data_IF_588008963108
#
_entry.id   IF_588008963108
#
_cell.length_a   1.000
_cell.length_b   1.000
_cell.length_c   1.000
_cell.angle_alpha   90.00
_cell.angle_beta   90.00
_cell.angle_gamma   90.00
#
_symmetry.space_group_name_H-M   'P 1'
#
loop_
_entity.id
_entity.type
_entity.pdbx_description
1 polymer ?
#
# COMPACT_ATOMS: atom_id res chain seq x y z
N UNK A 1 11.93 5.56 8.05
CA UNK A 1 10.50 5.66 7.68
C UNK A 1 10.11 6.65 8.24
N UNK A 2 9.90 7.58 9.10
CA UNK A 2 9.74 8.80 9.23
C UNK A 2 9.96 10.24 7.98
N UNK A 3 11.05 9.94 8.24
CA UNK A 3 11.64 10.94 6.57
C UNK A 3 10.57 10.64 5.21
N UNK A 4 10.43 9.11 4.97
CA UNK A 4 10.16 9.65 3.53
C UNK A 4 8.24 9.64 3.33
N UNK A 5 7.53 8.87 4.75
CA UNK A 5 6.67 9.82 4.81
C UNK A 5 6.17 11.49 5.25
N UNK A 6 7.33 12.41 5.53
CA UNK A 6 7.49 13.51 5.52
C UNK A 6 7.54 13.94 4.16
N UNK A 7 8.39 13.13 3.08
CA UNK A 7 9.00 13.65 1.43
C UNK A 7 7.40 13.33 0.85
N UNK A 8 6.64 12.31 1.35
CA UNK A 8 5.73 12.52 0.30
C UNK A 8 4.47 13.43 0.99
N UNK A 9 4.23 13.95 2.25
CA UNK A 9 3.53 14.78 2.18
C UNK A 9 3.71 16.66 1.56
N UNK A 10 5.25 16.51 1.59
CA UNK A 10 5.88 17.78 0.76
C UNK A 10 5.62 17.54 -0.49
N UNK A 11 4.85 16.39 -1.12
CA UNK A 11 5.14 16.25 -2.52
C UNK A 11 6.30 15.75 -3.54
N UNK A 12 7.60 15.44 -2.48
CA UNK A 12 8.78 15.37 -3.05
C UNK A 12 8.92 13.15 -3.27
N UNK A 13 8.07 12.68 -4.12
CA UNK A 13 7.99 11.53 -4.25
C UNK A 13 9.06 10.76 -4.85
N UNK A 14 10.00 11.24 -5.76
CA UNK A 14 11.13 11.03 -5.89
C UNK A 14 12.14 10.70 -5.16
N UNK A 15 12.43 11.56 -4.24
CA UNK A 15 12.92 11.43 -2.61
C UNK A 15 12.56 10.10 -1.80
N UNK A 16 11.61 10.09 -1.74
CA UNK A 16 10.45 9.34 -0.53
C UNK A 16 11.00 8.00 -1.35
N UNK A 17 11.19 8.02 -2.67
CA UNK A 17 11.41 6.49 -2.68
C UNK A 17 12.93 6.14 -2.73
N UNK A 18 13.71 7.06 -2.96
CA UNK A 18 15.18 6.77 -2.69
C UNK A 18 15.03 6.33 -1.16
N UNK A 19 15.05 6.99 -0.55
CA UNK A 19 15.02 7.15 1.12
C UNK A 19 14.60 6.42 1.46
N UNK A 20 13.28 5.21 0.99
CA UNK A 20 12.26 4.22 1.51
C UNK A 20 13.16 2.84 0.74
N UNK A 21 13.93 2.62 -0.33
CA UNK A 21 14.28 1.69 -0.78
C UNK A 21 15.89 1.81 -0.10
N UNK A 22 16.84 2.95 0.34
CA UNK A 22 17.83 2.56 1.23
C UNK A 22 17.18 1.64 2.59
N UNK A 23 16.24 2.32 3.13
CA UNK A 23 15.88 1.80 4.27
C UNK A 23 15.73 0.56 4.36
N UNK A 24 14.93 -0.05 3.09
CA UNK A 24 14.46 -1.41 3.22
C UNK A 24 15.74 -2.41 2.87
N UNK A 25 16.39 -2.03 2.28
CA UNK A 25 17.80 -2.41 1.88
C UNK A 25 18.60 -2.70 3.51
N UNK A 26 18.56 -1.70 4.74
CA UNK A 26 18.89 -1.99 5.58
C UNK A 26 18.16 -2.55 6.67
N UNK A 27 16.62 -3.08 6.33
CA UNK A 27 15.70 -3.40 7.03
C UNK A 27 16.34 -5.18 7.39
N UNK A 28 16.51 -5.45 8.42
CA UNK A 28 16.42 -7.05 8.76
C UNK A 28 14.70 -7.37 9.23
N UNK A 29 14.79 -8.67 10.15
CA UNK A 29 13.36 -9.31 10.09
C UNK A 29 12.41 -9.10 10.31
N UNK A 30 12.08 -7.33 10.44
CA UNK A 30 11.13 -6.40 11.02
C UNK A 30 9.90 -6.85 10.30
N UNK A 31 9.08 -7.33 10.06
CA UNK A 31 8.02 -7.62 9.12
C UNK A 31 6.98 -6.64 9.20
N UNK A 32 6.68 -5.49 10.28
CA UNK A 32 5.94 -4.56 10.31
C UNK A 32 6.18 -3.21 9.84
N UNK A 33 7.85 -2.80 9.52
CA UNK A 33 8.14 -1.70 9.73
C UNK A 33 8.50 -2.46 7.71
N UNK A 34 8.76 -3.56 7.74
CA UNK A 34 8.57 -3.89 6.36
C UNK A 34 7.54 -3.75 5.00
N UNK A 35 6.33 -3.97 5.89
CA UNK A 35 5.23 -3.78 5.08
C UNK A 35 4.66 -2.19 5.35
N UNK A 36 4.98 -1.34 6.10
CA UNK A 36 5.15 -0.22 5.96
C UNK A 36 5.75 0.35 4.91
N UNK A 37 7.09 0.36 4.96
CA UNK A 37 7.72 0.71 3.76
C UNK A 37 7.43 0.32 2.28
N UNK A 38 6.54 -0.89 2.40
CA UNK A 38 6.23 -1.30 0.75
C UNK A 38 5.05 -0.55 0.63
N UNK A 39 3.83 -0.34 1.62
CA UNK A 39 3.31 0.69 1.07
C UNK A 39 3.62 2.73 0.88
N UNK A 40 4.19 2.52 1.65
CA UNK A 40 4.94 3.51 1.17
C UNK A 40 5.67 4.11 -0.07
N UNK A 41 6.21 2.62 -0.60
CA UNK A 41 6.68 3.09 -1.49
C UNK A 41 5.57 2.81 -2.43
N UNK A 42 4.64 2.19 -2.41
CA UNK A 42 3.77 2.16 -3.45
C UNK A 42 2.87 3.67 -3.42
N UNK A 43 2.76 4.11 -2.55
CA UNK A 43 2.03 5.66 -2.64
C UNK A 43 3.20 6.58 -2.99
N UNK A 44 4.33 7.00 -2.84
CA UNK A 44 5.38 6.99 -4.11
C UNK A 44 5.53 6.74 -5.42
N UNK A 45 5.32 5.90 -5.91
CA UNK A 45 5.24 5.73 -6.90
C UNK A 45 3.74 6.06 -7.44
N UNK A 46 2.66 6.03 -6.55
CA UNK A 46 1.27 6.43 -7.49
C UNK A 46 1.65 7.90 -6.97
N UNK A 47 2.27 9.08 -6.66
CA UNK A 47 2.36 10.22 -6.55
C UNK A 47 3.11 10.76 -7.56
N UNK A 48 3.98 9.66 -7.87
CA UNK A 48 4.84 10.33 -9.25
C UNK A 48 4.33 9.74 -10.45
N UNK A 49 3.31 9.08 -10.42
CA UNK A 49 2.37 8.96 -12.15
C UNK A 49 2.83 7.69 -12.26
N UNK A 50 3.57 6.88 -11.74
CA UNK A 50 4.02 5.30 -11.64
C UNK A 50 3.00 4.09 -11.54
N UNK A 51 1.89 4.28 -11.24
CA UNK A 51 1.02 3.08 -10.74
C UNK A 51 1.19 1.93 -11.05
N UNK A 52 2.03 1.49 -12.42
CA UNK A 52 2.41 -0.22 -12.95
C UNK A 52 3.08 -0.43 -11.73
N UNK A 53 4.74 0.23 -10.97
CA UNK A 53 5.43 0.26 -10.21
C UNK A 53 4.97 0.15 -8.75
N UNK A 54 3.90 0.67 -8.47
CA UNK A 54 3.12 0.84 -7.21
C UNK A 54 2.35 -0.55 -6.89
N UNK A 55 1.60 -0.74 -7.69
CA UNK A 55 0.77 -2.14 -7.69
C UNK A 55 1.61 -3.43 -7.05
N UNK A 56 2.23 -3.78 -7.53
CA UNK A 56 3.20 -4.91 -6.52
C UNK A 56 3.91 -4.37 -5.42
N UNK A 57 4.31 -3.13 -5.18
CA UNK A 57 4.86 -2.87 -3.48
C UNK A 57 3.31 -2.81 -3.01
N UNK A 58 1.92 -2.69 -2.92
CA UNK A 58 1.00 -2.97 -2.58
C UNK A 58 0.34 -4.54 -1.99
N UNK A 59 0.65 -5.03 -3.10
CA UNK A 59 0.35 -6.66 -2.97
C UNK A 59 1.24 -7.35 -2.03
N UNK A 60 2.51 -6.97 -2.09
CA UNK A 60 3.75 -7.53 -1.17
C UNK A 60 3.62 -6.79 0.30
N UNK A 61 2.68 -6.18 0.35
CA UNK A 61 2.31 -4.91 1.58
C UNK A 61 1.41 -6.02 2.29
N UNK A 62 0.38 -6.52 1.56
CA UNK A 62 -0.51 -7.46 2.04
C UNK A 62 -0.72 -8.84 2.03
N UNK A 63 0.76 -9.12 1.80
CA UNK A 63 0.61 -10.49 2.01
C UNK A 63 0.82 -11.09 3.05
N UNK A 64 0.34 -12.09 3.35
CA UNK A 64 0.48 -12.78 4.64
C UNK A 64 -0.50 -11.97 5.83
N UNK A 65 -0.58 -11.05 5.46
CA UNK A 65 -1.94 -10.50 6.67
C UNK A 65 -3.18 -10.82 6.84
N UNK A 66 -3.76 -11.07 7.85
CA UNK A 66 -5.22 -11.61 8.24
C UNK A 66 -6.12 -11.08 7.53
N UNK A 67 -7.46 -11.43 7.28
CA UNK A 67 -8.80 -10.88 6.80
C UNK A 67 -8.68 -9.05 7.73
N UNK A 68 -8.84 -9.09 9.23
CA UNK A 68 -9.14 -8.46 10.09
C UNK A 68 -7.87 -7.30 10.59
N UNK A 69 -6.62 -7.70 9.67
CA UNK A 69 -5.18 -6.62 9.83
C UNK A 69 -5.76 -5.84 9.49
N UNK A 70 -5.78 -4.50 10.27
CA UNK A 70 -5.48 -3.11 9.65
C UNK A 70 -4.78 -2.67 8.84
N UNK A 71 -3.62 -2.96 8.91
CA UNK A 71 -2.43 -3.00 7.39
C UNK A 71 -3.07 -3.75 6.06
N UNK A 72 -3.96 -4.82 6.86
CA UNK A 72 -4.66 -5.43 5.04
C UNK A 72 -5.57 -4.75 4.59
N UNK A 73 -6.39 -3.91 5.38
CA UNK A 73 -6.91 -3.30 4.70
C UNK A 73 -6.90 -1.88 4.03
N UNK A 74 -5.86 -1.15 4.12
CA UNK A 74 -5.09 -0.04 4.12
C UNK A 74 -4.28 -0.32 2.83
N UNK A 75 -3.88 -1.69 2.25
CA UNK A 75 -2.96 -2.17 1.44
C UNK A 75 -4.24 -2.37 0.49
N UNK A 76 -5.41 -3.72 0.92
CA UNK A 76 -6.37 -3.65 -0.01
C UNK A 76 -7.20 -2.42 -0.88
N UNK A 77 -7.20 -0.77 -0.01
CA UNK A 77 -7.88 0.39 -0.22
C UNK A 77 -6.82 0.47 -1.90
N UNK A 78 -5.40 0.70 -1.21
CA UNK A 78 -4.33 0.90 -1.95
C UNK A 78 -4.74 0.21 -3.40
N UNK A 79 -4.40 -1.60 -3.49
CA UNK A 79 -4.45 -2.28 -4.61
C UNK A 79 -5.63 -1.73 -5.32
N UNK A 80 -6.87 -1.75 -5.03
CA UNK A 80 -8.11 -1.21 -6.04
C UNK A 80 -8.05 0.09 -6.26
N UNK A 81 -7.23 1.36 -5.86
CA UNK A 81 -7.02 1.95 -6.43
C UNK A 81 -6.24 2.32 -7.69
N UNK A 82 -4.96 1.95 -7.33
CA UNK A 82 -4.33 1.80 -8.43
C UNK A 82 -4.36 1.04 -9.40
N UNK A 83 -5.49 -0.64 -9.06
CA UNK A 83 -6.15 -1.15 -9.89
C UNK A 83 -6.61 -0.23 -11.01
N UNK A 84 -7.44 0.54 -10.78
CA UNK A 84 -8.61 1.50 -11.34
C UNK A 84 -7.57 2.16 -11.99
N UNK A 85 -6.64 3.22 -11.78
CA UNK A 85 -6.07 3.62 -12.66
C UNK A 85 -5.21 3.38 -13.59
N UNK A 86 -4.71 1.81 -13.34
CA UNK A 86 -4.29 0.93 -14.55
C UNK A 86 -5.34 0.45 -15.43
N UNK A 87 -6.64 0.34 -15.37
CA UNK A 87 -7.55 -0.08 -16.50
C UNK A 87 -7.62 -1.55 -15.98
N UNK A 88 -6.79 -2.15 -14.72
CA UNK A 88 -7.22 -3.73 -14.67
C UNK A 88 -8.93 -3.98 -13.91
N UNK A 89 -9.69 -3.62 -14.76
CA UNK A 89 -10.89 -3.51 -14.37
C UNK A 89 -11.66 -5.21 -13.69
N UNK A 90 -11.11 -6.41 -14.46
CA UNK A 90 -11.32 -7.49 -14.05
C UNK A 90 -10.70 -8.56 -12.58
N UNK A 91 -10.06 -7.25 -11.95
CA UNK A 91 -9.09 -8.20 -11.04
C UNK A 91 -9.91 -7.89 -9.66
N UNK A 92 -10.46 -6.67 -9.84
CA UNK A 92 -10.95 -5.72 -8.69
C UNK A 92 -12.42 -6.53 -8.06
N UNK A 93 -13.12 -7.16 -8.88
CA UNK A 93 -13.89 -7.63 -8.09
C UNK A 93 -14.06 -8.48 -7.03
N UNK A 94 -12.49 -9.28 -7.06
CA UNK A 94 -12.61 -9.98 -5.76
C UNK A 94 -11.67 -8.91 -4.72
N UNK A 95 -11.31 -7.87 -4.98
CA UNK A 95 -10.70 -7.29 -4.11
C UNK A 95 -11.94 -6.25 -3.41
N UNK A 96 -12.81 -6.00 -4.15
CA UNK A 96 -14.24 -5.23 -3.66
C UNK A 96 -15.13 -6.00 -3.02
N UNK A 97 -15.29 -7.44 -2.82
CA UNK A 97 -15.61 -8.24 -2.37
C UNK A 97 -15.07 -8.60 -0.50
N UNK A 98 -13.67 -8.60 -0.60
CA UNK A 98 -12.97 -8.79 0.12
C UNK A 98 -12.91 -7.31 1.29
N UNK A 99 -13.08 -6.25 0.74
CA UNK A 99 -13.01 -4.94 1.26
C UNK A 99 -14.45 -4.64 1.78
N UNK A 100 -15.61 -4.95 1.15
CA UNK A 100 -17.24 -5.17 1.68
C UNK A 100 -17.42 -6.04 2.49
N UNK A 101 -16.74 -7.22 2.37
CA UNK A 101 -16.59 -8.22 3.81
C UNK A 101 -15.99 -7.97 4.97
N UNK A 102 -15.11 -6.89 4.98
CA UNK A 102 -14.04 -6.38 6.27
C UNK A 102 -14.19 -5.15 6.92
N UNK A 103 -15.37 -4.35 5.67
CA UNK A 103 -16.11 -3.06 6.21
C UNK A 103 -17.95 -3.87 7.18
N UNK A 104 -18.00 -4.25 6.26
CA UNK A 104 -19.35 -5.34 6.81
C UNK A 104 -19.19 -5.77 8.69
N UNK A 105 -17.72 -6.66 9.00
CA UNK A 105 -17.94 -6.84 10.44
C UNK A 105 -17.09 -5.86 11.34
N UNK A 106 -17.30 -4.63 10.96
CA UNK A 106 -17.18 -3.59 12.09
C UNK A 106 -18.01 -3.00 12.56
N UNK A 107 -18.59 -3.11 13.47
CA UNK A 107 -20.29 -2.59 13.56
C UNK A 107 -19.78 -1.32 14.04
N UNK A 108 -19.10 -0.21 13.86
CA UNK A 108 -18.76 1.09 14.30
C UNK A 108 -18.92 2.35 12.99
N UNK A 109 -19.66 1.75 11.98
CA UNK A 109 -19.29 2.62 10.47
C UNK A 109 -21.10 2.03 10.23
N UNK A 110 -21.84 1.99 10.89
CA UNK A 110 -23.36 2.04 10.91
C UNK A 110 -23.90 3.02 11.89
#
# INVERSE_FOLDING_TARGET
FNMGCLLLRLRRPQEAITVLLALRAQQGPHLTLRRAVLQLLGIAFVQRGSPELAYPYFQRAAQGLKRNDLLRGQATVNIIATAGLLGLGADLQGYYKSLMAEASTDPQLL
#
